data_IF_165639993107
#
_entry.id   IF_165639993107
#
_cell.length_a   1.000
_cell.length_b   1.000
_cell.length_c   1.000
_cell.angle_alpha   90.00
_cell.angle_beta   90.00
_cell.angle_gamma   90.00
#
_symmetry.space_group_name_H-M   'P 1'
#
loop_
_entity.id
_entity.type
_entity.pdbx_description
1 polymer ?
#
# COMPACT_ATOMS: atom_id res chain seq x y z
N UNK A 1 9.46 23.04 -9.97
CA UNK A 1 9.53 21.72 -10.24
C UNK A 1 8.10 21.61 -9.94
N UNK A 2 8.15 20.27 -10.62
CA UNK A 2 6.67 19.30 -10.06
C UNK A 2 6.44 18.51 -8.71
N UNK A 3 5.57 19.13 -8.13
CA UNK A 3 5.59 18.84 -6.45
C UNK A 3 5.21 17.20 -6.34
N UNK A 4 6.10 16.30 -6.26
CA UNK A 4 6.33 14.89 -5.65
C UNK A 4 4.95 14.46 -4.78
N UNK A 5 4.14 13.70 -5.47
CA UNK A 5 3.21 12.70 -5.05
C UNK A 5 3.37 11.68 -4.38
N UNK A 6 3.19 11.40 -3.01
CA UNK A 6 3.89 10.34 -2.27
C UNK A 6 2.47 9.26 -2.29
N UNK A 7 2.97 7.95 -2.61
CA UNK A 7 2.10 6.48 -2.50
C UNK A 7 2.49 5.97 -0.74
N UNK A 8 1.78 6.37 0.06
CA UNK A 8 2.22 5.24 1.11
C UNK A 8 1.53 3.90 0.88
N UNK A 9 1.79 2.70 1.04
CA UNK A 9 1.75 1.24 1.12
C UNK A 9 1.70 0.86 2.34
N UNK A 10 0.29 0.15 2.87
CA UNK A 10 0.23 -1.12 3.31
C UNK A 10 0.11 -2.45 3.09
N UNK A 11 1.04 -2.94 2.69
CA UNK A 11 1.54 -4.55 2.33
C UNK A 11 0.51 -5.18 3.50
N UNK A 12 -0.30 -6.09 3.13
CA UNK A 12 -0.77 -7.24 3.85
C UNK A 12 -0.17 -7.86 4.90
N UNK A 13 -0.59 -8.27 6.30
CA UNK A 13 -0.27 -8.80 7.33
C UNK A 13 0.14 -10.56 6.86
N UNK A 14 -1.14 -10.81 6.33
CA UNK A 14 -1.42 -12.48 5.48
C UNK A 14 -2.50 -12.40 4.65
N UNK A 15 -2.31 -13.43 4.00
CA UNK A 15 -3.43 -13.07 3.07
C UNK A 15 -4.27 -14.54 3.77
N UNK A 16 -4.53 -14.79 4.80
CA UNK A 16 -5.27 -15.89 4.89
C UNK A 16 -6.53 -15.45 6.54
N UNK A 17 -5.95 -14.69 7.17
CA UNK A 17 -7.32 -14.48 7.99
C UNK A 17 -7.11 -12.92 7.80
N UNK A 18 -8.46 -12.36 8.54
CA UNK A 18 -8.49 -11.11 8.63
C UNK A 18 -8.18 -10.49 10.32
N UNK A 19 -6.93 -10.18 10.42
CA UNK A 19 -6.02 -9.39 11.43
C UNK A 19 -6.33 -8.39 11.07
N UNK A 20 -7.17 -7.20 12.52
CA UNK A 20 -7.55 -6.23 12.78
C UNK A 20 -5.90 -5.30 12.82
N UNK A 21 -5.48 -5.01 11.84
CA UNK A 21 -3.83 -4.46 12.01
C UNK A 21 -4.00 -2.92 11.32
N UNK A 22 -3.79 -2.08 12.12
CA UNK A 22 -4.21 -0.68 12.52
C UNK A 22 -2.47 -0.37 11.65
N UNK A 23 -2.26 0.50 10.73
CA UNK A 23 -1.14 1.02 10.39
C UNK A 23 -0.38 2.41 10.07
N UNK A 24 -0.18 2.45 11.76
CA UNK A 24 0.30 3.59 12.37
C UNK A 24 0.99 3.95 12.14
N UNK A 25 2.33 3.15 11.91
CA UNK A 25 3.43 4.08 11.16
C UNK A 25 3.42 4.51 9.66
N UNK A 26 2.86 4.33 9.23
CA UNK A 26 2.27 5.05 7.75
C UNK A 26 1.28 6.36 7.68
N UNK A 27 0.68 6.30 9.26
CA UNK A 27 -0.54 6.88 9.41
C UNK A 27 0.74 8.43 10.16
N UNK A 28 1.24 7.74 11.06
CA UNK A 28 1.97 9.37 11.10
C UNK A 28 2.32 9.72 10.36
N UNK A 29 3.36 9.41 9.32
CA UNK A 29 3.91 9.65 8.03
C UNK A 29 3.15 10.36 7.25
N UNK A 30 1.85 10.19 6.83
CA UNK A 30 1.07 10.61 6.29
C UNK A 30 0.59 12.26 6.75
N UNK A 31 0.44 12.15 7.92
CA UNK A 31 0.51 13.19 8.69
C UNK A 31 0.92 13.98 8.89
N UNK A 32 2.41 13.99 8.91
CA UNK A 32 3.62 14.90 8.80
C UNK A 32 3.79 15.50 7.00
N UNK A 33 3.69 14.49 6.22
CA UNK A 33 3.55 15.25 4.69
C UNK A 33 2.48 15.96 4.66
N UNK A 34 1.39 15.86 4.60
CA UNK A 34 -0.24 16.57 4.87
C UNK A 34 0.48 18.48 5.52
N UNK A 35 0.61 17.97 6.76
CA UNK A 35 1.17 19.58 7.61
C UNK A 35 1.87 19.81 6.32
N UNK A 36 3.02 19.12 5.82
CA UNK A 36 4.44 19.82 4.91
C UNK A 36 3.36 20.56 3.62
N UNK A 37 2.21 20.48 3.18
CA UNK A 37 1.76 19.98 2.04
C UNK A 37 2.45 19.28 0.90
N UNK A 38 2.67 18.12 1.26
CA UNK A 38 2.95 17.33 0.43
C UNK A 38 2.24 16.01 -0.04
N UNK A 39 1.66 16.04 -1.07
CA UNK A 39 -0.05 15.66 -1.85
C UNK A 39 0.66 14.16 -1.16
N UNK A 40 -0.38 13.26 -0.36
CA UNK A 40 -0.11 11.70 0.05
C UNK A 40 -1.16 11.00 -0.40
N UNK A 41 -1.26 10.00 -0.54
CA UNK A 41 -2.03 8.82 -0.76
C UNK A 41 -1.65 7.86 0.27
N UNK A 42 -2.54 6.64 0.50
CA UNK A 42 -2.55 5.86 1.09
C UNK A 42 -3.31 4.32 0.17
N UNK A 43 -2.18 3.75 0.35
CA UNK A 43 -3.03 2.01 -0.24
C UNK A 43 -2.72 1.37 1.03
N UNK A 44 -4.10 0.36 1.35
CA UNK A 44 -4.52 0.23 2.53
C UNK A 44 -4.84 -1.74 1.68
N UNK A 45 -3.51 -2.72 1.60
CA UNK A 45 -3.70 -4.19 1.61
C UNK A 45 -4.75 -5.03 2.36
N UNK A 46 -4.30 -4.51 3.47
CA UNK A 46 -5.53 -5.72 3.78
C UNK A 46 -6.81 -4.78 4.18
N UNK A 47 -7.11 -3.44 4.06
CA UNK A 47 -8.67 -3.09 3.98
C UNK A 47 -9.27 -3.38 2.34
N UNK A 48 -7.61 -3.38 1.62
CA UNK A 48 -8.35 -4.34 0.20
C UNK A 48 -8.75 -5.78 0.33
N UNK A 49 -8.15 -6.24 0.70
CA UNK A 49 -8.66 -8.11 1.52
C UNK A 49 -10.02 -7.76 1.68
N UNK A 50 -10.49 -7.07 2.45
CA UNK A 50 -11.42 -7.21 3.77
C UNK A 50 -12.89 -6.76 2.76
N UNK A 51 -12.52 -5.64 2.02
CA UNK A 51 -13.77 -4.97 0.59
C UNK A 51 -13.65 -6.15 -0.50
N UNK A 52 -12.74 -6.92 -1.03
CA UNK A 52 -12.52 -7.98 -1.89
C UNK A 52 -11.98 -8.87 -1.79
N UNK A 53 -12.45 -10.22 -1.11
CA UNK A 53 -12.06 -11.08 -0.57
C UNK A 53 -11.27 -11.79 -1.74
N UNK A 54 -11.96 -11.70 -2.67
CA UNK A 54 -11.35 -12.92 -4.01
C UNK A 54 -9.70 -12.28 -4.72
N UNK A 55 -9.16 -10.95 -3.66
CA UNK A 55 -7.60 -11.00 -3.83
C UNK A 55 -7.27 -11.77 -2.81
N UNK A 56 -7.45 -12.27 -1.72
CA UNK A 56 -6.77 -13.15 -1.13
C UNK A 56 -6.09 -14.50 -2.10
N UNK A 57 -7.31 -15.05 -2.98
CA UNK A 57 -7.33 -16.03 -3.73
C UNK A 57 -6.70 -16.19 -5.10
N UNK A 58 -6.25 -15.34 -5.54
CA UNK A 58 -5.40 -15.31 -6.61
C UNK A 58 -4.12 -14.21 -6.70
N UNK A 59 -3.35 -14.62 -7.06
CA UNK A 59 -2.22 -13.98 -6.43
C UNK A 59 -2.08 -13.15 -7.97
N UNK A 60 -2.50 -13.73 -9.28
CA UNK A 60 -2.61 -12.56 -10.32
C UNK A 60 -3.49 -11.54 -10.62
N UNK A 61 -4.67 -11.32 -9.66
CA UNK A 61 -5.49 -10.55 -9.47
C UNK A 61 -4.96 -9.54 -8.36
N UNK A 62 -4.47 -9.98 -7.55
CA UNK A 62 -3.69 -9.13 -6.55
C UNK A 62 -2.89 -8.53 -6.95
N UNK A 63 -1.67 -9.08 -8.07
CA UNK A 63 -0.81 -8.22 -8.87
C UNK A 63 -1.68 -7.13 -10.06
N UNK A 64 -2.50 -7.54 -10.51
CA UNK A 64 -3.32 -6.66 -11.16
C UNK A 64 -3.87 -5.57 -10.40
N UNK A 65 -4.70 -5.80 -9.39
CA UNK A 65 -5.28 -4.84 -8.76
C UNK A 65 -4.26 -3.82 -8.28
N UNK A 66 -2.73 -4.05 -7.62
CA UNK A 66 -1.88 -3.52 -7.13
C UNK A 66 -1.11 -2.67 -7.91
N UNK A 67 -1.01 -2.92 -9.49
CA UNK A 67 -0.55 -1.97 -10.53
C UNK A 67 -1.76 -0.82 -11.19
N UNK A 68 -2.96 -1.13 -10.91
CA UNK A 68 -4.10 -0.48 -11.00
C UNK A 68 -4.03 0.51 -10.09
N UNK A 69 -4.10 0.28 -9.05
CA UNK A 69 -3.94 1.18 -8.14
C UNK A 69 -2.70 2.12 -7.96
N UNK A 70 -1.43 1.69 -8.14
CA UNK A 70 -0.29 2.54 -8.59
C UNK A 70 -0.12 3.38 -9.82
N UNK A 71 -0.99 3.12 -10.16
CA UNK A 71 -1.18 3.76 -12.21
C UNK A 71 -1.81 4.85 -11.85
N UNK A 72 -3.35 4.79 -11.39
CA UNK A 72 -4.35 5.50 -10.55
C UNK A 72 -3.71 6.64 -9.79
N UNK A 73 -3.06 5.83 -8.63
CA UNK A 73 -1.93 6.91 -8.12
C UNK A 73 -1.45 8.38 -8.54
N UNK A 74 -1.14 8.10 -9.56
CA UNK A 74 0.27 9.03 -10.45
C UNK A 74 1.05 9.44 -9.87
N UNK A 75 1.51 8.60 -8.09
CA UNK A 75 2.35 9.26 -7.93
C UNK A 75 4.03 8.93 -8.04
N UNK A 76 5.19 9.83 -7.91
CA UNK A 76 6.13 9.46 -8.25
C UNK A 76 7.14 9.28 -7.41
N UNK A 77 6.69 8.99 -5.96
CA UNK A 77 7.64 8.15 -4.63
C UNK A 77 6.68 7.49 -4.05
N UNK A 78 6.88 6.47 -3.82
CA UNK A 78 6.30 5.21 -2.94
C UNK A 78 6.86 4.84 -1.98
N UNK A 79 6.42 4.77 -1.01
CA UNK A 79 6.93 4.54 0.44
C UNK A 79 6.33 2.61 1.10
N UNK A 80 6.99 2.21 1.36
CA UNK A 80 6.06 0.94 1.33
C UNK A 80 6.64 0.30 3.46
N UNK A 81 5.58 0.22 4.37
CA UNK A 81 5.69 0.03 5.29
C UNK A 81 5.91 -1.57 5.21
N UNK A 82 6.65 -1.98 6.48
CA UNK A 82 6.60 -3.69 6.69
C UNK A 82 6.69 -3.75 8.48
N UNK A 83 5.85 -4.99 8.78
CA UNK A 83 5.96 -5.11 10.62
C UNK A 83 6.13 -6.48 9.66
N UNK A 84 6.82 -7.34 11.11
CA UNK A 84 7.34 -8.54 11.02
C UNK A 84 7.25 -9.27 9.95
N UNK A 85 6.95 -10.15 9.67
CA UNK A 85 6.61 -11.14 8.51
C UNK A 85 6.09 -10.93 7.34
N UNK A 86 5.10 -9.22 6.96
CA UNK A 86 4.74 -8.83 5.89
C UNK A 86 5.93 -8.30 5.06
N UNK A 87 7.15 -8.45 5.25
CA UNK A 87 8.27 -7.69 4.47
C UNK A 87 8.10 -8.66 2.64
N UNK A 88 7.65 -10.28 2.76
CA UNK A 88 7.72 -10.96 1.23
C UNK A 88 6.70 -10.27 0.45
N UNK A 89 5.57 -9.74 0.87
CA UNK A 89 4.42 -8.80 0.34
C UNK A 89 5.06 -7.69 -0.21
N UNK A 90 5.74 -6.74 0.91
CA UNK A 90 6.38 -5.37 0.83
C UNK A 90 6.92 -5.33 -0.69
N UNK A 91 7.99 -6.37 -0.59
CA UNK A 91 9.27 -7.02 -2.01
C UNK A 91 7.85 -7.25 -2.89
N UNK A 92 7.20 -8.07 -2.61
CA UNK A 92 6.76 -8.25 -3.66
C UNK A 92 5.94 -6.72 -4.48
N UNK A 93 4.94 -5.96 -3.55
CA UNK A 93 4.28 -4.62 -4.13
C UNK A 93 5.30 -3.73 -4.72
N UNK A 94 6.96 -3.96 -4.25
CA UNK A 94 8.05 -3.00 -4.73
C UNK A 94 8.10 -3.10 -5.86
N UNK A 95 8.40 -4.55 -6.16
CA UNK A 95 8.52 -4.67 -7.78
C UNK A 95 7.50 -4.83 -8.26
N UNK A 96 6.43 -4.84 -8.17
CA UNK A 96 5.50 -4.02 -9.42
C UNK A 96 4.86 -2.50 -9.52
N UNK A 97 6.30 -1.60 -8.60
CA UNK A 97 6.67 -0.41 -8.65
C UNK A 97 7.22 0.07 -10.14
N UNK A 98 6.71 0.84 -10.73
CA UNK A 98 7.68 0.97 -12.35
C UNK A 98 7.91 2.75 -12.49
#
# INVERSE_FOLDING_TARGET
>A
MKTSKVCLINPPTTRDQDEIFFPMGILVLATLLKQKAVPVELIDFEQLFRDRGELRQSRELYEQAAIRLFEASGANVFGISSICSNFPYALELASLIR
#
